data_IF_090208497138
#
_entry.id   IF_090208497138
#
_cell.length_a   1.000
_cell.length_b   1.000
_cell.length_c   1.000
_cell.angle_alpha   90.00
_cell.angle_beta   90.00
_cell.angle_gamma   90.00
#
_symmetry.space_group_name_H-M   'P 1'
#
loop_
_entity.id
_entity.type
_entity.pdbx_description
1 polymer ?
#
# COMPACT_ATOMS: atom_id res chain seq x y z
N UNK A 1 25.40 11.60 47.29
CA UNK A 1 26.04 11.19 45.10
C UNK A 1 25.32 9.88 44.73
N UNK A 2 24.63 8.80 45.91
CA UNK A 2 25.16 7.63 45.12
C UNK A 2 23.27 7.40 44.85
N UNK A 3 22.68 8.11 45.71
CA UNK A 3 21.06 8.16 45.00
C UNK A 3 20.69 8.84 43.94
N UNK A 4 21.41 10.04 43.64
CA UNK A 4 21.36 11.07 42.02
C UNK A 4 21.96 10.16 41.36
N UNK A 5 22.81 8.94 41.11
CA UNK A 5 23.28 8.44 40.43
C UNK A 5 22.36 7.46 39.56
N UNK A 6 21.44 6.46 40.65
CA UNK A 6 20.43 5.62 40.42
C UNK A 6 19.09 6.13 40.24
N UNK A 7 19.09 7.56 39.89
CA UNK A 7 17.82 7.81 39.62
C UNK A 7 18.38 8.61 38.34
N UNK A 8 19.04 9.01 38.18
CA UNK A 8 19.73 9.26 36.27
C UNK A 8 19.52 7.77 35.56
N UNK A 9 20.08 7.17 36.24
CA UNK A 9 20.50 5.58 35.65
C UNK A 9 19.58 5.16 35.32
N UNK A 10 18.09 5.29 36.74
CA UNK A 10 16.85 4.91 36.40
C UNK A 10 16.09 5.36 35.05
N UNK A 11 16.49 6.64 35.34
CA UNK A 11 15.66 7.48 34.21
C UNK A 11 16.48 7.22 32.39
N UNK A 12 17.83 7.04 32.36
CA UNK A 12 18.47 6.53 31.34
C UNK A 12 17.56 5.21 30.92
N UNK A 13 17.73 4.53 31.45
CA UNK A 13 16.83 3.16 31.14
C UNK A 13 15.65 3.26 31.38
N UNK A 14 14.83 3.70 31.96
CA UNK A 14 13.16 4.05 31.17
C UNK A 14 13.17 4.76 30.37
N UNK A 15 13.96 6.10 29.86
CA UNK A 15 13.93 6.09 28.48
C UNK A 15 14.28 5.38 27.49
N UNK A 16 15.36 4.83 27.54
CA UNK A 16 15.97 3.58 26.95
C UNK A 16 14.70 2.67 26.34
N UNK A 17 13.72 2.08 26.91
CA UNK A 17 12.58 1.09 27.67
C UNK A 17 11.42 1.57 26.49
N UNK A 18 11.18 3.29 27.02
CA UNK A 18 10.46 3.73 26.11
C UNK A 18 10.38 3.76 25.10
N UNK A 19 11.94 4.18 24.63
CA UNK A 19 12.67 4.83 23.26
C UNK A 19 12.50 3.44 22.50
N UNK A 20 12.58 2.17 22.95
CA UNK A 20 12.31 0.70 22.27
C UNK A 20 11.10 0.21 22.31
N UNK A 21 10.43 0.08 23.09
CA UNK A 21 8.51 -0.42 23.13
C UNK A 21 8.35 0.60 22.22
N UNK A 22 8.41 2.31 21.92
CA UNK A 22 7.72 3.13 20.93
C UNK A 22 8.19 3.22 19.85
N UNK A 23 9.76 2.76 19.55
CA UNK A 23 10.10 2.27 18.26
C UNK A 23 9.66 1.07 17.50
N UNK A 24 8.94 -0.16 18.48
CA UNK A 24 8.42 -1.61 18.00
C UNK A 24 7.08 -1.18 17.88
N UNK A 25 6.23 -0.41 18.90
CA UNK A 25 4.81 -0.32 19.01
C UNK A 25 4.07 0.64 17.64
N UNK A 26 4.45 1.47 17.49
CA UNK A 26 3.85 2.74 16.85
C UNK A 26 3.69 2.79 15.43
N UNK A 27 5.27 2.01 14.66
CA UNK A 27 5.43 1.80 13.78
C UNK A 27 4.48 0.56 12.69
N UNK A 28 4.51 -0.37 13.87
CA UNK A 28 3.34 -1.67 13.47
C UNK A 28 1.77 -1.25 13.59
N UNK A 29 1.78 -0.26 14.46
CA UNK A 29 0.65 0.23 14.62
C UNK A 29 0.11 0.96 13.13
N UNK A 30 0.77 2.16 12.42
CA UNK A 30 0.94 2.63 11.39
C UNK A 30 1.01 1.73 10.48
N UNK A 31 1.87 0.57 9.83
CA UNK A 31 1.91 -0.46 9.09
C UNK A 31 0.89 -1.18 9.17
N UNK A 32 0.24 -1.23 10.70
CA UNK A 32 -1.15 -2.54 10.46
C UNK A 32 -2.66 -1.49 9.43
N UNK A 33 -2.45 -0.29 10.34
CA UNK A 33 -3.41 0.86 9.07
C UNK A 33 -2.77 0.73 7.93
N UNK A 34 -2.01 1.07 7.57
CA UNK A 34 -1.57 0.67 6.09
C UNK A 34 -2.06 -0.13 5.43
N UNK A 35 -1.75 -1.25 5.84
CA UNK A 35 -2.11 -2.58 5.07
C UNK A 35 -4.04 -3.14 5.68
N UNK A 36 -4.57 -2.26 6.40
CA UNK A 36 -6.31 -2.47 6.41
C UNK A 36 -6.75 -1.54 5.34
N UNK A 37 -6.00 -0.22 5.01
CA UNK A 37 -6.65 0.34 3.65
C UNK A 37 -5.95 -0.02 2.46
N UNK A 38 -5.03 -0.58 2.37
CA UNK A 38 -4.75 -1.37 1.01
C UNK A 38 -5.58 -2.58 0.89
N UNK A 39 -5.92 -3.18 2.00
CA UNK A 39 -7.55 -4.11 1.62
C UNK A 39 -8.69 -3.74 1.53
N UNK A 40 -8.86 -2.53 1.88
CA UNK A 40 -10.28 -1.73 1.72
C UNK A 40 -9.80 -1.44 -0.04
N UNK A 41 -8.78 -1.42 -0.04
CA UNK A 41 -8.15 -1.07 -2.23
C UNK A 41 -8.83 -2.36 -2.83
N UNK A 42 -8.25 -3.22 -2.11
CA UNK A 42 -7.89 -4.65 -2.75
C UNK A 42 -9.87 -5.06 -3.14
N UNK A 43 -10.79 -4.57 -1.79
CA UNK A 43 -12.10 -4.68 -1.74
C UNK A 43 -13.13 -4.49 -2.71
N UNK A 44 -12.37 -3.25 -3.46
CA UNK A 44 -12.79 -2.69 -4.31
C UNK A 44 -12.75 -2.79 -5.59
N UNK A 45 -11.91 -3.28 -5.81
CA UNK A 45 -10.64 -3.82 -7.36
C UNK A 45 -11.53 -5.13 -7.59
N UNK A 46 -12.06 -5.71 -6.76
CA UNK A 46 -12.38 -7.40 -6.28
C UNK A 46 -13.97 -7.26 -7.65
N UNK A 47 -13.66 -8.30 -8.61
CA UNK A 47 -14.29 -8.35 -9.55
C UNK A 47 -15.82 -8.74 -9.03
N UNK A 48 -16.82 -8.37 -10.04
CA UNK A 48 -18.11 -8.97 -9.53
C UNK A 48 -18.23 -10.78 -9.77
N UNK A 49 -18.49 -11.19 -8.57
CA UNK A 49 -18.70 -12.75 -9.15
C UNK A 49 -19.56 -13.42 -10.33
N UNK A 50 -19.80 -13.99 -10.53
CA UNK A 50 -20.16 -14.55 -11.93
C UNK A 50 -21.72 -15.17 -11.44
N UNK A 51 -22.66 -14.15 -11.81
CA UNK A 51 -23.67 -14.46 -11.11
C UNK A 51 -24.45 -13.13 -10.39
N UNK A 52 -23.97 -11.60 -10.51
CA UNK A 52 -24.00 -10.36 -9.67
C UNK A 52 -24.82 -9.98 -11.07
N UNK A 53 -26.12 -9.75 -11.22
CA UNK A 53 -26.73 -8.79 -12.54
C UNK A 53 -25.79 -7.27 -12.91
N UNK A 54 -25.26 -7.26 -14.10
CA UNK A 54 -24.42 -5.97 -14.17
C UNK A 54 -24.95 -4.55 -14.38
N UNK A 55 -26.05 -4.75 -13.55
CA UNK A 55 -26.93 -3.80 -12.78
C UNK A 55 -27.00 -3.03 -11.88
N UNK A 56 -26.19 -3.77 -10.68
CA UNK A 56 -25.79 -3.43 -9.19
C UNK A 56 -24.55 -2.22 -8.95
N UNK A 57 -24.99 -1.29 -9.82
CA UNK A 57 -24.32 -0.35 -9.68
C UNK A 57 -24.05 1.00 -8.37
N UNK A 58 -24.93 0.36 -7.12
CA UNK A 58 -25.74 0.98 -6.11
C UNK A 58 -24.65 0.07 -5.25
N UNK A 59 -24.34 -0.68 -4.77
CA UNK A 59 -22.83 -1.67 -4.35
C UNK A 59 -21.62 -1.44 -4.30
N UNK A 60 -21.74 -0.59 -6.09
CA UNK A 60 -20.08 -0.61 -6.42
C UNK A 60 -19.52 0.96 -5.88
N UNK A 61 -20.52 1.80 -6.07
CA UNK A 61 -20.49 3.16 -5.63
C UNK A 61 -20.71 2.80 -3.96
N UNK A 62 -21.12 2.23 -3.53
CA UNK A 62 -20.90 2.41 -1.74
C UNK A 62 -19.21 2.04 -1.50
N UNK A 63 -18.85 0.40 -1.93
CA UNK A 63 -17.85 0.14 -1.73
C UNK A 63 -16.49 1.04 -2.20
N UNK A 64 -16.84 1.91 -3.14
CA UNK A 64 -16.03 3.13 -3.65
C UNK A 64 -15.74 4.05 -2.56
N UNK A 65 -17.05 3.95 -1.98
CA UNK A 65 -17.23 5.70 -1.01
C UNK A 65 -16.54 5.33 0.43
N UNK A 66 -16.41 3.90 0.87
CA UNK A 66 -15.88 3.22 1.45
C UNK A 66 -14.82 3.14 2.34
N UNK A 67 -13.61 3.02 0.73
CA UNK A 67 -12.48 2.88 -0.13
C UNK A 67 -11.87 4.39 0.42
N UNK A 68 -12.45 5.45 -0.34
CA UNK A 68 -11.93 6.25 0.25
C UNK A 68 -12.33 6.78 1.36
N UNK A 69 -13.24 6.50 1.91
CA UNK A 69 -13.29 6.54 3.60
C UNK A 69 -11.94 6.47 4.38
N UNK A 70 -11.83 5.30 4.28
CA UNK A 70 -10.96 4.20 5.04
C UNK A 70 -9.49 5.24 4.74
N UNK A 71 -9.54 5.48 3.44
CA UNK A 71 -7.82 6.10 3.01
C UNK A 71 -7.77 7.69 3.44
N UNK A 72 -8.64 8.55 3.56
CA UNK A 72 -8.97 9.83 3.75
C UNK A 72 -8.74 10.13 5.99
N UNK A 73 -9.22 8.32 6.53
CA UNK A 73 -8.73 8.34 7.87
C UNK A 73 -7.35 8.09 8.27
N UNK A 74 -6.77 7.35 7.48
CA UNK A 74 -5.12 6.90 7.46
C UNK A 74 -4.52 7.89 6.75
N UNK A 75 -4.92 9.20 5.72
CA UNK A 75 -4.44 10.45 5.73
C UNK A 75 -4.37 11.38 7.21
N UNK A 76 -5.42 11.80 7.48
CA UNK A 76 -6.01 12.44 9.09
C UNK A 76 -4.82 11.39 9.76
N UNK A 77 -4.94 10.27 10.24
CA UNK A 77 -4.03 9.55 11.09
C UNK A 77 -2.40 9.85 10.96
N UNK A 78 -1.63 9.99 9.98
CA UNK A 78 -0.61 9.81 9.41
C UNK A 78 -0.33 11.86 9.46
N UNK A 79 -1.16 12.43 9.15
CA UNK A 79 -1.33 14.03 9.65
C UNK A 79 -0.59 14.49 10.89
N UNK A 80 -1.81 13.80 11.65
CA UNK A 80 -1.48 13.94 13.30
C UNK A 80 -0.52 13.30 13.87
N UNK A 81 0.12 12.33 13.71
CA UNK A 81 1.51 11.64 14.08
C UNK A 81 2.48 12.43 13.79
N UNK A 82 2.66 12.66 12.17
CA UNK A 82 3.86 13.35 11.46
C UNK A 82 3.75 15.09 12.36
N UNK A 83 2.87 15.04 13.26
CA UNK A 83 2.96 16.64 13.73
C UNK A 83 3.22 16.49 15.03
N UNK A 84 3.05 14.95 16.02
CA UNK A 84 3.78 14.92 17.31
C UNK A 84 5.22 15.58 17.82
N UNK A 85 5.79 16.10 18.47
CA UNK A 85 7.12 16.71 18.65
C UNK A 85 7.98 15.99 18.71
N UNK A 86 7.59 14.39 19.49
CA UNK A 86 8.54 13.40 19.69
C UNK A 86 8.57 12.54 18.64
N UNK A 87 7.81 12.85 17.21
CA UNK A 87 8.14 12.15 16.17
C UNK A 87 9.54 12.25 15.15
N UNK A 88 9.24 14.07 15.24
CA UNK A 88 10.34 14.65 14.09
C UNK A 88 11.47 14.40 14.65
N UNK A 89 11.15 14.55 16.26
CA UNK A 89 13.44 13.98 16.18
C UNK A 89 13.67 12.78 15.95
N UNK A 90 13.47 11.61 15.79
CA UNK A 90 13.67 10.38 15.80
C UNK A 90 14.06 9.77 14.06
N UNK A 91 13.96 8.97 13.80
CA UNK A 91 14.52 8.68 12.33
C UNK A 91 13.47 7.89 11.88
N UNK A 92 12.45 8.10 12.56
CA UNK A 92 10.80 7.81 12.17
C UNK A 92 10.03 8.67 10.64
N UNK A 93 11.37 9.77 10.39
CA UNK A 93 10.48 10.57 8.87
C UNK A 93 10.59 9.70 7.77
N UNK A 94 11.72 8.67 7.72
CA UNK A 94 11.66 7.63 6.64
C UNK A 94 10.50 6.34 6.67
N UNK A 95 10.03 6.52 7.89
CA UNK A 95 8.39 5.80 7.78
C UNK A 95 7.53 6.37 7.15
N UNK A 96 7.05 7.74 7.47
CA UNK A 96 6.40 8.96 7.30
C UNK A 96 5.95 8.99 5.66
N UNK A 97 7.16 9.05 5.01
CA UNK A 97 7.91 9.30 3.56
C UNK A 97 7.36 8.21 3.01
N UNK A 98 7.55 6.85 3.54
CA UNK A 98 7.07 5.25 2.23
C UNK A 98 5.68 5.31 2.91
N UNK A 99 4.79 5.95 4.23
CA UNK A 99 3.19 5.79 4.23
C UNK A 99 3.05 6.70 3.81
N UNK A 100 2.95 8.16 3.37
CA UNK A 100 3.04 9.15 2.35
C UNK A 100 2.53 8.69 0.68
N UNK A 101 3.71 7.86 0.68
CA UNK A 101 3.71 7.10 -0.73
C UNK A 101 3.66 6.27 -0.86
N UNK A 102 3.31 5.25 -0.11
CA UNK A 102 2.26 4.33 -0.02
C UNK A 102 0.55 4.64 -0.08
N UNK A 103 0.05 6.03 0.86
CA UNK A 103 -0.57 6.37 0.61
C UNK A 103 -1.03 7.32 -0.64
N UNK A 104 -0.28 7.94 -1.28
CA UNK A 104 -0.44 8.58 -3.12
C UNK A 104 -0.86 7.76 -4.14
N UNK A 105 -0.23 6.35 -3.68
CA UNK A 105 0.19 5.10 -4.79
C UNK A 105 -1.65 4.87 -4.44
N UNK A 106 -1.99 4.54 -3.80
CA UNK A 106 -3.27 3.94 -3.16
C UNK A 106 -4.34 4.88 -3.64
N UNK A 107 -3.81 5.73 -3.63
CA UNK A 107 -4.80 6.69 -4.38
C UNK A 107 -5.36 6.35 -6.25
N UNK A 108 -3.81 6.66 -7.09
CA UNK A 108 -3.73 6.09 -7.83
C UNK A 108 -4.55 4.81 -8.34
N UNK A 109 -4.22 3.76 -7.57
CA UNK A 109 -4.84 2.21 -7.97
C UNK A 109 -6.49 2.98 -7.94
N UNK A 110 -6.87 3.43 -6.51
CA UNK A 110 -8.12 3.44 -6.82
C UNK A 110 -8.43 4.17 -7.91
N UNK A 111 -8.24 5.69 -8.34
CA UNK A 111 -8.31 6.37 -10.15
C UNK A 111 -8.45 5.60 -10.82
N UNK A 112 -7.51 4.54 -11.47
CA UNK A 112 -7.22 3.68 -12.42
C UNK A 112 -8.06 2.16 -12.59
N UNK A 113 -8.70 2.55 -11.10
CA UNK A 113 -9.90 0.81 -10.71
C UNK A 113 -11.51 1.53 -11.36
N UNK A 114 -10.91 2.63 -10.58
CA UNK A 114 -12.48 3.69 -11.43
C UNK A 114 -12.62 3.93 -12.81
N UNK A 115 -11.44 3.93 -13.24
CA UNK A 115 -11.29 4.41 -14.54
C UNK A 115 -11.45 2.53 -15.80
N UNK A 116 -10.88 1.91 -15.38
CA UNK A 116 -10.95 0.38 -15.76
C UNK A 116 -12.55 0.02 -15.33
N UNK A 117 -13.05 0.38 -14.45
CA UNK A 117 -15.01 -0.07 -14.15
C UNK A 117 -15.41 0.81 -15.31
N UNK A 118 -15.35 1.87 -15.41
CA UNK A 118 -16.10 2.41 -16.59
C UNK A 118 -15.88 2.37 -17.65
N UNK A 119 -14.57 1.83 -18.05
CA UNK A 119 -14.26 1.40 -19.39
C UNK A 119 -15.12 0.08 -20.06
N UNK A 120 -15.11 -1.22 -18.68
CA UNK A 120 -15.98 -2.14 -18.87
C UNK A 120 -17.29 -1.80 -18.93
N UNK A 121 -18.08 -0.52 -18.09
CA UNK A 121 -19.59 -0.37 -18.13
C UNK A 121 -19.56 0.27 -19.79
N UNK A 122 -18.93 1.11 -19.57
CA UNK A 122 -18.97 1.48 -21.60
C UNK A 122 -19.11 1.16 -22.60
N UNK A 123 -18.18 -0.43 -22.81
CA UNK A 123 -17.80 -1.43 -23.71
C UNK A 123 -18.61 -2.34 -23.07
N UNK A 124 -19.52 -2.38 -22.39
CA UNK A 124 -20.76 -3.46 -22.14
C UNK A 124 -21.48 -4.17 -23.50
N UNK A 125 -21.39 -5.33 -24.11
CA UNK A 125 -21.91 -5.55 -24.90
C UNK A 125 -21.04 -5.17 -26.94
N UNK A 126 -19.90 -4.23 -26.85
CA UNK A 126 -19.36 -3.67 -27.89
C UNK A 126 -17.91 -4.26 -27.37
N UNK A 127 -17.59 -4.90 -26.85
CA UNK A 127 -16.00 -5.27 -26.65
C UNK A 127 -16.03 -7.01 -27.05
N UNK A 128 -15.01 -7.44 -27.11
CA UNK A 128 -14.49 -8.51 -27.69
C UNK A 128 -14.68 -9.26 -26.32
N UNK A 129 -15.04 -10.51 -26.32
CA UNK A 129 -15.25 -11.43 -24.84
C UNK A 129 -13.77 -11.69 -24.05
N UNK A 130 -13.08 -11.91 -25.55
CA UNK A 130 -11.43 -12.01 -25.20
C UNK A 130 -10.97 -10.76 -24.13
N UNK A 131 -10.87 -9.20 -25.21
CA UNK A 131 -10.68 -8.28 -24.14
C UNK A 131 -11.27 -7.79 -22.76
N UNK A 132 -12.37 -8.42 -22.86
CA UNK A 132 -12.81 -8.13 -21.74
C UNK A 132 -12.58 -9.42 -20.30
N UNK A 133 -12.38 -10.25 -21.10
CA UNK A 133 -11.69 -11.76 -20.07
C UNK A 133 -9.89 -11.36 -19.88
N UNK A 134 -9.53 -10.47 -20.70
CA UNK A 134 -8.27 -9.84 -20.25
C UNK A 134 -8.17 -8.78 -19.09
N UNK A 135 -9.48 -7.76 -19.19
CA UNK A 135 -8.95 -6.73 -18.54
C UNK A 135 -9.77 -6.97 -16.92
N UNK A 136 -10.40 -8.33 -17.37
CA UNK A 136 -11.19 -8.82 -15.83
C UNK A 136 -9.78 -9.84 -15.32
N UNK A 137 -8.72 -10.67 -15.97
CA UNK A 137 -8.01 -11.71 -15.15
C UNK A 137 -6.66 -10.27 -15.18
N UNK A 138 -6.48 -9.06 -15.23
CA UNK A 138 -5.69 -7.99 -14.72
C UNK A 138 -6.22 -7.56 -13.68
N UNK A 139 -7.52 -7.34 -13.92
CA UNK A 139 -8.03 -6.79 -12.03
C UNK A 139 -8.07 -8.07 -11.03
N UNK A 140 -8.19 -9.02 -10.97
CA UNK A 140 -8.00 -10.66 -10.61
C UNK A 140 -6.59 -10.56 -9.82
N UNK A 141 -5.36 -10.26 -11.07
CA UNK A 141 -4.06 -10.21 -10.45
C UNK A 141 -4.39 -8.87 -9.54
N UNK A 142 -4.46 -7.81 -10.14
CA UNK A 142 -4.24 -6.61 -9.71
C UNK A 142 -4.64 -6.69 -7.82
N UNK A 143 -6.03 -7.33 -7.68
CA UNK A 143 -6.35 -7.49 -6.99
C UNK A 143 -5.47 -8.38 -5.43
N UNK A 144 -4.75 -9.66 -5.98
CA UNK A 144 -4.41 -10.31 -5.49
C UNK A 144 -2.99 -9.72 -5.02
N UNK A 145 -2.13 -9.09 -5.88
CA UNK A 145 -0.89 -8.26 -5.44
C UNK A 145 -1.04 -7.29 -4.61
N UNK A 146 -2.05 -6.48 -4.56
CA UNK A 146 -2.23 -5.35 -3.67
C UNK A 146 -2.60 -6.31 -2.04
N UNK A 147 -3.08 -7.43 -2.28
CA UNK A 147 -3.75 -7.83 -0.97
C UNK A 147 -2.19 -8.54 -0.36
N UNK A 148 -1.36 -9.29 -1.64
CA UNK A 148 -0.08 -9.93 -1.37
C UNK A 148 1.06 -8.86 0.00
N UNK A 149 0.74 -7.72 -1.07
CA UNK A 149 1.93 -6.28 -0.91
C UNK A 149 1.23 -5.88 0.91
N UNK A 150 -0.16 -6.03 1.17
CA UNK A 150 -0.59 -5.46 2.58
C UNK A 150 -0.49 -6.67 3.41
N UNK A 151 -0.66 -8.04 3.22
CA UNK A 151 -0.18 -9.48 3.85
C UNK A 151 1.32 -9.22 4.49
N UNK A 152 2.32 -8.44 3.47
CA UNK A 152 4.13 -8.90 3.58
C UNK A 152 3.63 -7.39 4.48
N UNK A 153 3.37 -6.51 4.30
CA UNK A 153 3.18 -5.16 5.03
C UNK A 153 2.84 -5.13 6.57
N UNK A 154 2.12 -6.05 6.71
CA UNK A 154 1.54 -6.86 7.99
C UNK A 154 2.37 -7.44 8.72
N UNK A 155 3.34 -8.45 8.11
CA UNK A 155 4.67 -9.06 8.97
C UNK A 155 5.65 -8.37 9.71
N UNK A 156 5.95 -8.72 11.16
CA UNK A 156 7.07 -8.60 11.39
C UNK A 156 8.58 -9.06 11.41
N UNK A 157 9.73 -8.90 11.08
CA UNK A 157 9.80 -8.17 10.28
C UNK A 157 9.39 -7.69 9.02
N UNK A 158 8.73 -6.59 8.48
CA UNK A 158 8.22 -6.36 7.18
C UNK A 158 9.00 -6.23 6.13
N UNK A 159 8.85 -7.07 5.22
CA UNK A 159 9.27 -7.55 3.89
C UNK A 159 8.77 -7.24 2.66
N UNK A 160 7.79 -5.94 2.41
CA UNK A 160 7.15 -5.23 1.82
C UNK A 160 7.57 -5.34 -0.12
N UNK A 161 7.06 -5.72 -0.89
CA UNK A 161 8.36 -6.23 -2.22
C UNK A 161 7.31 -5.43 -3.39
N UNK A 162 7.73 -4.33 -3.93
CA UNK A 162 7.06 -3.82 -5.24
C UNK A 162 6.60 -4.35 -6.03
N UNK A 163 4.80 -4.61 -6.16
CA UNK A 163 4.45 -5.60 -7.36
C UNK A 163 5.06 -5.89 -7.98
N UNK A 164 4.87 -7.04 -8.86
CA UNK A 164 5.45 -6.77 -10.88
C UNK A 164 4.21 -6.36 -11.42
N UNK A 165 5.00 -5.35 -12.67
CA UNK A 165 4.00 -5.48 -13.71
C UNK A 165 3.14 -6.58 -13.93
N UNK A 166 2.10 -6.48 -14.14
CA UNK A 166 0.85 -7.48 -15.03
C UNK A 166 0.69 -7.09 -16.08
N UNK A 167 1.53 -8.39 -16.58
CA UNK A 167 1.52 -8.37 -18.35
C UNK A 167 0.03 -9.01 -18.96
N UNK A 168 -0.66 -8.12 -19.24
CA UNK A 168 -1.59 -8.14 -20.52
C UNK A 168 -1.33 -8.56 -21.82
N UNK A 169 -1.55 -9.85 -21.84
CA UNK A 169 -1.71 -10.35 -23.16
C UNK A 169 -1.90 -9.54 -24.34
N UNK A 170 -0.80 -9.03 -25.41
CA UNK A 170 -1.25 -8.41 -26.20
C UNK A 170 -1.91 -8.83 -27.44
N UNK A 171 -2.27 -10.07 -27.73
CA UNK A 171 -3.43 -10.44 -28.74
C UNK A 171 -4.30 -10.03 -29.69
N UNK A 172 -4.19 -9.22 -30.57
CA UNK A 172 -4.68 -8.98 -31.65
C UNK A 172 -6.01 -7.89 -30.90
N UNK A 173 -5.45 -6.58 -30.23
CA UNK A 173 -6.81 -5.60 -29.53
C UNK A 173 -6.97 -5.13 -31.00
N UNK A 174 -8.35 -5.54 -30.84
CA UNK A 174 -9.04 -4.49 -31.95
C UNK A 174 -9.45 -3.51 -31.68
N UNK A 175 -9.51 -2.36 -32.43
CA UNK A 175 -9.71 -0.90 -31.86
C UNK A 175 -10.69 -0.45 -31.23
N UNK A 176 -11.78 -0.99 -31.47
CA UNK A 176 -12.90 -1.06 -30.41
C UNK A 176 -12.59 -1.42 -28.99
N UNK A 177 -11.73 -2.12 -28.33
CA UNK A 177 -10.85 -2.67 -27.28
C UNK A 177 -9.77 -1.95 -26.62
N UNK A 178 -9.39 -0.90 -27.65
CA UNK A 178 -8.20 -0.17 -26.92
C UNK A 178 -8.55 0.93 -25.72
N UNK A 179 -9.72 0.93 -25.42
CA UNK A 179 -10.23 1.94 -24.00
C UNK A 179 -9.89 1.16 -22.69
N UNK A 180 -10.60 -0.26 -23.27
CA UNK A 180 -10.18 -1.20 -22.39
C UNK A 180 -8.94 -1.92 -21.99
N UNK A 181 -8.14 -1.80 -22.81
CA UNK A 181 -6.79 -2.32 -22.43
C UNK A 181 -6.05 -1.34 -22.30
N UNK A 182 -6.37 -0.31 -22.21
CA UNK A 182 -5.54 1.05 -21.84
C UNK A 182 -5.76 1.27 -20.37
N UNK A 183 -7.03 1.54 -20.17
CA UNK A 183 -7.52 1.00 -18.54
C UNK A 183 -6.90 -0.14 -17.58
N UNK A 184 -6.64 -1.23 -17.89
CA UNK A 184 -6.39 -2.32 -17.29
C UNK A 184 -4.73 -2.24 -17.36
N UNK A 185 -4.07 -1.44 -18.33
CA UNK A 185 -2.48 -1.53 -18.37
C UNK A 185 -2.18 -0.69 -17.10
N UNK A 186 -3.11 0.52 -17.05
CA UNK A 186 -3.23 1.53 -16.26
C UNK A 186 -2.44 1.20 -14.88
N UNK A 187 -3.86 0.79 -14.30
CA UNK A 187 -4.48 -0.17 -13.35
C UNK A 187 -3.34 -0.70 -12.88
N UNK A 188 -2.43 -1.65 -13.46
CA UNK A 188 -1.29 -2.89 -13.89
C UNK A 188 -0.41 -1.89 -13.45
N UNK A 189 0.40 -0.43 -14.04
CA UNK A 189 1.14 0.57 -13.52
C UNK A 189 0.96 0.65 -12.49
N UNK A 190 -0.50 1.13 -12.27
CA UNK A 190 -0.07 2.19 -10.55
C UNK A 190 -0.47 0.41 -9.64
N UNK A 191 -0.74 -0.44 -9.83
CA UNK A 191 -0.27 -1.65 -8.41
C UNK A 191 1.27 -1.31 -8.45
N UNK A 192 1.59 -1.87 -9.58
CA UNK A 192 3.50 -2.37 -9.88
C UNK A 192 4.06 -1.04 -9.35
N UNK A 193 3.75 0.29 -9.14
CA UNK A 193 4.60 1.74 -8.45
C UNK A 193 4.27 1.42 -6.80
N UNK A 194 3.70 0.61 -6.17
CA UNK A 194 3.79 0.43 -4.80
C UNK A 194 5.47 0.62 -4.57
N UNK A 195 5.96 1.28 -3.68
CA UNK A 195 7.47 1.74 -2.88
C UNK A 195 7.50 0.07 -2.42
N UNK A 196 8.90 -0.51 -2.68
CA UNK A 196 9.36 -1.55 -1.81
C UNK A 196 9.65 -1.38 -0.44
N UNK A 197 9.10 -1.28 0.85
CA UNK A 197 8.71 -1.69 2.17
C UNK A 197 10.06 -2.56 3.23
N UNK A 198 11.53 -1.73 3.28
CA UNK A 198 12.43 -2.37 3.75
C UNK A 198 12.80 -1.50 4.86
N UNK A 199 12.72 -1.56 5.91
CA UNK A 199 13.59 -0.75 7.30
C UNK A 199 14.92 -1.76 6.80
N UNK A 200 15.78 -0.62 6.30
CA UNK A 200 16.93 -0.86 6.50
C UNK A 200 17.64 -1.27 7.73
N UNK A 201 18.06 -2.55 8.54
CA UNK A 201 19.02 -2.36 9.68
C UNK A 201 19.61 -1.60 9.66
N UNK A 202 20.37 -0.80 10.63
CA UNK A 202 21.26 0.36 10.35
C UNK A 202 22.72 -0.11 10.30
N UNK A 203 23.33 0.22 9.05
CA UNK A 203 24.58 -0.68 8.86
C UNK A 203 25.65 -0.65 9.69
N UNK A 204 26.08 -1.46 9.89
CA UNK A 204 26.76 -1.54 11.26
C UNK A 204 28.11 -1.85 10.20
N UNK A 205 28.60 -0.61 10.43
CA UNK A 205 29.41 -0.15 9.68
C UNK A 205 30.96 -1.28 10.17
N UNK A 206 30.67 -2.12 10.12
CA UNK A 206 32.02 -3.18 10.86
C UNK A 206 33.48 -2.33 10.38
N UNK A 207 33.83 -1.29 11.13
CA UNK A 207 35.38 -0.68 10.89
C UNK A 207 36.05 -1.75 10.96
N UNK A 208 36.72 -1.52 9.59
CA UNK A 208 38.27 -1.74 9.22
C UNK A 208 39.15 -1.24 9.70
N UNK A 209 39.84 -2.34 10.90
CA UNK A 209 41.16 -1.71 11.49
C UNK A 209 41.86 -2.95 11.12
N UNK A 210 42.48 -2.98 9.80
CA UNK A 210 43.35 -3.67 9.80
C UNK A 210 44.59 -2.68 9.46
N UNK A 211 44.89 -2.60 10.85
CA UNK A 211 46.73 -1.85 11.10
C UNK A 211 47.82 -2.49 10.77
N UNK A 212 48.24 -3.30 9.97
CA UNK A 212 49.29 -3.27 9.36
C UNK A 212 50.66 -2.09 8.62
N UNK A 213 51.54 -1.92 9.55
CA UNK A 213 52.80 -1.30 9.43
C UNK A 213 53.60 -1.86 10.16
#
# INVERSE_FOLDING_TARGET
RDRLVGILLGVGVATFVQMSFWREGEGDVLRQKLATMLRAIAAQLRAPEVGSDERDVLPYAQRQLQAWAVLADCEATLSRVALEPGWQEAEQSQLTLHAQTVLAQGREIMLAGDALHKALVAQAGSSSPQAVGAARAAQVEAYAEVNRYADELAVSPPEAHAPQLIGIAAQAVEPADQPLIVAAEDLSRQVAGLPDWRIEAPVTTSSSQAVRT
#
